data_IF_358942739510
#
_entry.id   IF_358942739510
#
_cell.length_a   1.000
_cell.length_b   1.000
_cell.length_c   1.000
_cell.angle_alpha   90.00
_cell.angle_beta   90.00
_cell.angle_gamma   90.00
#
_symmetry.space_group_name_H-M   'P 1'
#
loop_
_entity.id
_entity.type
_entity.pdbx_description
1 polymer ?
#
# COMPACT_ATOMS: atom_id res chain seq x y z
N UNK A 1 5.46 6.78 5.29
CA UNK A 1 6.70 5.38 4.22
C UNK A 1 7.96 5.54 4.45
N UNK A 2 8.15 7.01 4.79
CA UNK A 2 10.03 7.20 4.88
C UNK A 2 10.42 6.43 6.28
N UNK A 3 9.85 6.78 7.21
CA UNK A 3 9.62 6.06 8.35
C UNK A 3 10.09 4.63 8.29
N UNK A 4 9.59 4.34 6.77
CA UNK A 4 9.48 2.65 7.27
C UNK A 4 10.23 2.48 5.77
N UNK A 5 11.34 2.65 5.94
CA UNK A 5 11.81 2.90 4.70
C UNK A 5 13.10 1.56 4.43
N UNK A 6 13.11 1.09 5.57
CA UNK A 6 14.16 -0.11 6.12
C UNK A 6 13.64 -1.54 5.57
N UNK A 7 11.91 -1.31 5.47
CA UNK A 7 11.15 -2.55 5.35
C UNK A 7 10.67 -2.56 3.72
N UNK A 8 11.11 -2.05 2.97
CA UNK A 8 11.02 -1.66 1.76
C UNK A 8 9.42 -1.40 1.27
N UNK A 9 8.90 -0.34 1.95
CA UNK A 9 7.80 -0.21 1.41
C UNK A 9 7.50 0.18 0.24
N UNK A 10 6.17 0.14 0.15
CA UNK A 10 5.26 0.49 -1.51
C UNK A 10 3.89 1.05 -1.19
N UNK A 11 3.30 2.09 -1.72
CA UNK A 11 2.48 3.08 -1.58
C UNK A 11 1.19 2.06 -2.75
N UNK A 12 0.82 1.29 -2.17
CA UNK A 12 -0.57 0.81 -3.26
C UNK A 12 -2.09 1.18 -3.08
N UNK A 13 -2.98 0.93 -3.40
CA UNK A 13 -4.03 1.17 -2.83
C UNK A 13 -4.62 1.95 -3.86
N UNK A 14 -6.24 2.92 -3.71
CA UNK A 14 -6.19 3.83 -4.58
C UNK A 14 -5.08 5.31 -4.73
N UNK A 15 -4.85 5.15 -3.69
CA UNK A 15 -4.20 6.97 -3.66
C UNK A 15 -3.03 7.09 -4.76
N UNK A 16 -1.69 5.94 -4.48
CA UNK A 16 -1.27 6.20 -5.76
C UNK A 16 -1.75 5.82 -7.24
N UNK A 17 -2.76 5.84 -7.23
CA UNK A 17 -3.60 5.54 -8.71
C UNK A 17 -3.85 7.07 -8.75
N UNK A 18 -3.69 8.22 -7.96
CA UNK A 18 -4.28 9.30 -7.72
C UNK A 18 -5.22 9.63 -7.72
N UNK A 19 -6.50 8.11 -7.28
CA UNK A 19 -8.02 8.29 -7.54
C UNK A 19 -8.06 8.47 -5.42
N UNK A 20 -8.24 9.62 -5.00
CA UNK A 20 -8.51 10.00 -3.83
C UNK A 20 -10.14 10.51 -3.60
N UNK A 21 -11.13 9.54 -2.21
CA UNK A 21 -12.06 9.98 -2.35
C UNK A 21 -11.99 10.55 -0.74
N UNK A 22 -13.35 11.01 -0.29
CA UNK A 22 -13.07 11.91 1.07
C UNK A 22 -13.11 10.31 2.09
N UNK A 23 -12.14 10.17 3.01
CA UNK A 23 -12.21 8.94 3.64
C UNK A 23 -10.97 7.82 2.97
N UNK A 24 -10.20 8.06 1.74
CA UNK A 24 -9.66 7.49 1.61
C UNK A 24 -8.20 7.37 2.51
N UNK A 25 -8.01 6.10 2.97
CA UNK A 25 -6.75 6.02 3.45
C UNK A 25 -5.57 5.56 2.86
N UNK A 26 -4.56 5.74 3.68
CA UNK A 26 -3.27 5.37 2.59
C UNK A 26 -2.89 4.11 2.60
N UNK A 27 -2.65 3.12 1.59
CA UNK A 27 -2.31 1.91 1.60
C UNK A 27 -1.00 1.81 1.63
N UNK A 28 -0.01 1.02 2.37
CA UNK A 28 1.43 0.84 2.23
C UNK A 28 1.50 -0.86 2.50
N UNK A 29 2.44 -1.39 1.28
CA UNK A 29 2.78 -2.89 2.26
C UNK A 29 4.29 -2.44 2.03
N UNK A 30 4.43 -3.89 3.18
CA UNK A 30 5.92 -3.68 3.43
C UNK A 30 6.31 -5.30 3.24
N UNK A 31 7.62 -5.33 2.63
CA UNK A 31 8.20 -6.88 2.49
C UNK A 31 9.18 -7.36 4.12
N UNK A 32 8.33 -7.28 4.74
CA UNK A 32 8.77 -8.22 6.07
C UNK A 32 7.55 -8.77 7.25
N UNK A 33 8.29 -10.01 7.64
CA UNK A 33 7.09 -10.97 8.32
C UNK A 33 7.22 -10.51 9.55
N UNK A 34 7.72 -10.21 10.52
CA UNK A 34 7.07 -9.72 11.84
C UNK A 34 7.30 -8.11 12.03
N UNK A 35 5.73 -8.34 12.82
CA UNK A 35 5.30 -6.87 12.73
C UNK A 35 6.03 -6.03 14.07
N UNK A 36 6.87 -6.67 15.10
CA UNK A 36 7.05 -6.14 16.18
C UNK A 36 8.07 -4.40 16.04
N UNK A 37 8.79 -5.06 15.08
CA UNK A 37 10.30 -3.96 14.35
C UNK A 37 9.57 -2.68 13.98
N UNK A 38 8.45 -3.08 13.14
CA UNK A 38 7.49 -1.84 12.43
C UNK A 38 6.31 -0.97 13.39
N UNK A 39 6.19 -2.20 14.30
CA UNK A 39 4.98 -1.45 15.01
C UNK A 39 5.96 -0.44 16.27
N UNK A 40 7.10 -0.71 16.86
CA UNK A 40 7.65 0.07 17.39
C UNK A 40 8.42 1.25 16.87
N UNK A 41 9.06 0.72 15.42
CA UNK A 41 8.91 2.19 14.63
C UNK A 41 7.70 2.87 14.18
N UNK A 42 6.39 2.84 13.84
CA UNK A 42 5.42 3.66 14.04
C UNK A 42 5.40 4.48 15.15
N UNK A 43 5.42 3.70 17.04
CA UNK A 43 5.00 4.38 17.91
C UNK A 43 6.35 5.59 18.66
N UNK A 44 7.47 5.15 18.28
CA UNK A 44 8.52 6.05 18.40
C UNK A 44 8.72 6.85 17.38
N UNK A 45 8.19 7.37 16.51
CA UNK A 45 7.58 8.13 15.43
C UNK A 45 6.51 9.07 15.64
N UNK A 46 5.52 8.64 17.12
CA UNK A 46 4.22 9.22 17.11
C UNK A 46 3.34 9.31 16.54
N UNK A 47 2.97 8.26 15.51
CA UNK A 47 1.71 7.38 15.38
C UNK A 47 1.03 6.51 16.04
N UNK A 48 -0.03 6.68 16.22
CA UNK A 48 -1.25 6.36 17.11
C UNK A 48 -1.81 4.74 16.77
N UNK A 49 -1.42 3.70 17.00
CA UNK A 49 -2.13 2.24 16.68
C UNK A 49 -3.26 2.50 16.68
N UNK A 50 -4.04 1.99 16.15
CA UNK A 50 -5.66 1.89 15.88
C UNK A 50 -5.83 0.49 16.04
N UNK A 51 -5.49 -0.53 15.40
CA UNK A 51 -6.14 -1.48 15.47
C UNK A 51 -4.85 -2.55 14.94
N UNK A 52 -4.55 -3.63 15.10
CA UNK A 52 -3.52 -4.35 14.42
C UNK A 52 -4.16 -6.29 14.86
N UNK A 53 -3.58 -6.28 13.87
CA UNK A 53 -3.54 -8.11 13.39
C UNK A 53 -3.28 -9.12 12.63
N UNK A 54 -3.13 -10.60 12.67
CA UNK A 54 -2.64 -11.66 11.78
C UNK A 54 -3.71 -11.57 10.57
N UNK A 55 -3.49 -11.24 9.62
CA UNK A 55 -4.48 -12.40 8.54
C UNK A 55 -4.98 -13.34 8.51
N UNK A 56 -6.25 -13.43 8.88
CA UNK A 56 -6.53 -14.90 8.90
C UNK A 56 -7.94 -15.10 7.95
N UNK A 57 -7.29 -15.29 6.88
CA UNK A 57 -7.78 -15.79 5.41
C UNK A 57 -7.11 -17.12 4.36
N UNK A 58 -7.80 -18.30 4.61
CA UNK A 58 -7.11 -18.98 3.24
C UNK A 58 -6.16 -18.50 2.94
N UNK A 59 -5.41 -19.09 2.24
CA UNK A 59 -3.80 -18.95 1.87
C UNK A 59 -4.01 -18.17 1.14
N UNK A 60 -4.56 -18.80 -0.04
CA UNK A 60 -5.01 -18.84 -1.87
C UNK A 60 -5.45 -17.70 -1.72
N UNK A 61 -6.28 -16.89 -0.61
CA UNK A 61 -7.15 -15.76 -0.85
C UNK A 61 -6.16 -14.76 -0.22
N UNK A 62 -5.19 -15.15 0.82
CA UNK A 62 -4.34 -14.22 1.33
C UNK A 62 -3.29 -13.48 0.50
N UNK A 63 -3.68 -13.03 -0.79
CA UNK A 63 -2.16 -12.47 -1.24
C UNK A 63 -1.07 -12.20 -0.87
N UNK A 64 -0.43 -13.30 -0.46
CA UNK A 64 1.02 -13.16 0.50
C UNK A 64 0.47 -12.21 2.14
N UNK A 65 -0.44 -11.38 2.11
CA UNK A 65 -0.91 -10.79 3.28
C UNK A 65 -0.76 -11.72 4.71
N UNK A 66 0.45 -11.08 5.79
CA UNK A 66 0.30 -11.40 6.58
C UNK A 66 -0.08 -11.16 8.18
N UNK A 67 0.11 -9.53 7.91
CA UNK A 67 -0.33 -8.85 9.22
C UNK A 67 -0.62 -7.42 8.34
N UNK A 68 -1.74 -7.36 9.94
CA UNK A 68 -2.40 -5.62 9.43
C UNK A 68 -2.06 -4.30 10.38
N UNK A 69 -1.48 -3.61 10.08
CA UNK A 69 -1.13 -2.49 10.96
C UNK A 69 -2.47 -1.40 10.99
N UNK A 70 -3.14 -0.71 11.21
CA UNK A 70 -3.32 0.42 11.44
C UNK A 70 -3.21 1.59 12.19
N UNK A 71 -2.73 2.70 11.35
CA UNK A 71 -2.73 3.75 12.17
C UNK A 71 -2.85 5.29 11.99
N UNK A 72 -2.94 5.93 13.18
CA UNK A 72 -3.22 7.33 13.04
C UNK A 72 -2.17 7.90 12.77
N UNK A 73 -1.84 9.26 12.04
CA UNK A 73 -0.92 10.36 12.22
C UNK A 73 -1.42 11.54 13.19
N UNK A 74 -0.05 11.76 13.18
CA UNK A 74 -0.53 13.63 14.11
C UNK A 74 -1.67 14.51 13.09
N UNK A 75 -1.69 14.37 11.95
CA UNK A 75 -3.06 15.54 11.35
C UNK A 75 -4.07 14.82 11.45
N UNK A 76 -4.46 13.36 12.09
CA UNK A 76 -5.73 12.56 12.17
C UNK A 76 -5.77 11.84 10.80
N UNK A 77 -4.74 12.05 10.08
CA UNK A 77 -5.02 10.69 8.51
C UNK A 77 -4.95 9.18 9.35
N UNK A 78 -5.42 8.58 8.34
CA UNK A 78 -5.46 7.34 8.67
C UNK A 78 -4.59 6.29 7.54
N UNK A 79 -3.51 5.71 8.01
CA UNK A 79 -2.42 4.77 7.11
C UNK A 79 -2.89 2.95 7.47
N UNK A 80 -2.94 2.29 6.40
CA UNK A 80 -2.62 0.91 6.29
C UNK A 80 -1.46 0.11 5.82
N UNK A 81 -0.63 -0.45 6.53
CA UNK A 81 0.21 -1.50 6.96
C UNK A 81 0.05 -2.45 6.80
N UNK A 82 0.03 -3.22 5.87
CA UNK A 82 0.35 -4.80 5.39
C UNK A 82 1.49 -5.20 5.72
N UNK A 83 1.67 -6.28 6.05
CA UNK A 83 3.11 -7.05 5.93
C UNK A 83 3.14 -8.10 5.30
N UNK A 84 3.78 -8.24 4.02
CA UNK A 84 3.22 -8.84 3.10
C UNK A 84 4.86 -10.24 3.40
N UNK A 85 4.59 -11.24 2.13
CA UNK A 85 5.68 -12.57 2.21
C UNK A 85 6.39 -11.68 0.94
N UNK A 86 7.59 -12.32 1.10
CA UNK A 86 8.77 -11.50 0.09
C UNK A 86 8.50 -12.26 -1.47
N UNK A 87 7.58 -13.76 -1.39
CA UNK A 87 7.32 -14.21 -2.62
C UNK A 87 5.95 -13.93 -3.61
N UNK A 88 5.41 -12.68 -2.39
CA UNK A 88 4.25 -11.98 -3.65
C UNK A 88 4.92 -10.85 -3.72
N UNK A 89 6.19 -10.47 -3.62
CA UNK A 89 6.76 -8.97 -5.15
C UNK A 89 7.55 -9.87 -6.30
N UNK A 90 7.97 -11.28 -6.01
CA UNK A 90 8.76 -11.87 -7.04
C UNK A 90 7.79 -12.22 -8.19
N UNK A 91 6.20 -12.61 -8.02
CA UNK A 91 5.54 -12.74 -8.43
C UNK A 91 3.86 -11.93 -8.44
N UNK A 92 3.97 -10.48 -8.38
CA UNK A 92 2.54 -9.99 -8.29
C UNK A 92 1.44 -10.17 -9.17
N UNK A 93 0.56 -9.96 -8.80
CA UNK A 93 -0.97 -10.53 -9.58
C UNK A 93 -1.11 -9.43 -10.16
N UNK A 94 -2.03 -9.67 -10.94
CA UNK A 94 -2.84 -8.87 -11.70
C UNK A 94 -4.15 -7.68 -10.72
N UNK A 95 -4.01 -6.40 -11.07
CA UNK A 95 -5.12 -5.33 -10.22
C UNK A 95 -6.69 -6.55 -10.96
N UNK A 96 -7.45 -6.48 -9.96
CA UNK A 96 -8.56 -6.66 -10.24
C UNK A 96 -9.64 -5.90 -11.46
N UNK A 97 -9.10 -4.42 -10.98
CA UNK A 97 -9.77 -3.35 -11.44
C UNK A 97 -8.99 -3.12 -12.95
N UNK A 98 -7.76 -2.73 -12.99
CA UNK A 98 -7.09 -2.05 -13.74
C UNK A 98 -6.33 -2.85 -14.85
N UNK A 99 -6.11 -4.33 -14.53
CA UNK A 99 -5.68 -5.23 -15.31
C UNK A 99 -3.82 -5.95 -15.12
N UNK A 100 -3.44 -4.45 -14.89
CA UNK A 100 -2.21 -4.48 -14.50
C UNK A 100 -1.21 -5.36 -13.32
N UNK A 101 -0.16 -5.13 -13.46
CA UNK A 101 0.38 -6.02 -12.47
C UNK A 101 0.64 -4.85 -10.91
N UNK A 102 0.22 -5.41 -10.09
CA UNK A 102 -0.07 -4.81 -8.76
C UNK A 102 1.23 -4.75 -8.62
N UNK A 103 2.06 -3.52 -8.60
CA UNK A 103 3.74 -3.30 -8.20
C UNK A 103 4.07 -2.13 -7.50
N UNK A 104 2.56 -1.10 -7.27
CA UNK A 104 2.68 -0.20 -6.14
C UNK A 104 3.67 0.82 -7.21
N UNK A 105 4.04 2.18 -5.78
CA UNK A 105 5.35 2.97 -5.95
C UNK A 105 5.85 2.96 -4.84
N UNK A 106 7.45 2.93 -5.26
CA UNK A 106 8.34 2.74 -4.04
C UNK A 106 9.01 3.82 -3.53
N UNK A 107 9.50 4.20 -2.52
CA UNK A 107 9.78 5.35 -1.95
C UNK A 107 10.46 6.35 -2.72
N UNK A 108 11.30 5.87 -3.34
CA UNK A 108 12.20 6.89 -4.66
C UNK A 108 11.46 6.73 -5.75
N UNK A 109 10.20 5.97 -6.09
CA UNK A 109 8.99 6.54 -7.23
C UNK A 109 7.90 7.49 -6.37
N UNK A 110 7.88 7.47 -5.18
CA UNK A 110 6.59 8.11 -4.91
C UNK A 110 7.19 9.29 -4.55
N UNK A 111 9.01 9.82 -4.13
CA UNK A 111 9.61 10.85 -3.86
C UNK A 111 9.82 11.87 -5.83
N UNK A 112 9.86 11.04 -6.48
CA UNK A 112 10.23 11.41 -7.87
C UNK A 112 8.62 11.99 -8.39
N UNK A 113 7.61 11.37 -8.24
CA UNK A 113 5.82 11.75 -8.10
C UNK A 113 5.60 13.31 -7.74
N UNK A 114 6.21 13.31 -6.71
CA UNK A 114 5.88 14.29 -6.19
C UNK A 114 7.02 15.75 -5.83
N UNK A 115 7.90 15.47 -6.48
CA UNK A 115 8.60 16.30 -6.95
C UNK A 115 8.31 17.27 -8.23
N UNK A 116 7.90 16.08 -9.57
CA UNK A 116 7.68 16.36 -10.67
C UNK A 116 6.42 16.62 -10.80
N UNK A 117 5.11 15.80 -10.63
CA UNK A 117 3.68 15.42 -10.68
C UNK A 117 3.31 15.60 -9.80
N UNK A 118 2.68 15.78 -8.35
CA UNK A 118 1.79 15.23 -7.57
C UNK A 118 0.63 15.06 -7.50
N UNK A 119 0.02 15.54 -8.08
CA UNK A 119 -1.69 15.37 -9.09
C UNK A 119 -1.38 14.27 -10.26
N UNK A 120 -0.90 13.78 -10.29
CA UNK A 120 -0.22 12.31 -11.75
C UNK A 120 -1.38 11.30 -11.08
N UNK A 121 -2.17 11.10 -12.20
CA UNK A 121 -3.11 9.81 -12.32
C UNK A 121 -1.99 8.83 -13.25
N UNK A 122 -2.27 7.53 -12.36
CA UNK A 122 -1.28 6.47 -12.85
C UNK A 122 -2.18 5.01 -13.00
N UNK A 123 -2.86 5.60 -14.08
CA UNK A 123 -4.11 4.34 -14.90
C UNK A 123 -3.55 4.06 -16.04
N UNK A 124 -3.45 2.74 -15.83
CA UNK A 124 -2.87 2.25 -17.53
C UNK A 124 -4.19 2.07 -18.51
N UNK A 125 -3.40 2.32 -19.67
CA UNK A 125 -4.01 2.86 -21.09
C UNK A 125 -5.13 2.13 -21.37
N UNK A 126 -5.32 0.49 -21.10
CA UNK A 126 -6.22 -0.48 -21.57
C UNK A 126 -7.13 -0.14 -20.46
N UNK A 127 -7.24 0.49 -19.22
CA UNK A 127 -8.31 0.38 -18.67
C UNK A 127 -9.69 0.84 -18.66
N UNK A 128 -9.57 1.98 -20.04
CA UNK A 128 -10.39 1.61 -20.79
C UNK A 128 -11.07 1.38 -21.45
N UNK A 129 -10.80 0.06 -22.02
CA UNK A 129 -10.94 -1.04 -23.22
C UNK A 129 -12.07 -1.72 -22.69
N UNK A 130 -12.27 -2.06 -20.98
CA UNK A 130 -13.21 -2.71 -20.96
C UNK A 130 -14.93 -2.42 -20.79
N UNK A 131 -14.57 -0.60 -20.76
CA UNK A 131 -15.91 0.21 -20.71
C UNK A 131 -16.98 0.66 -21.91
N UNK A 132 -15.67 0.01 -23.49
CA UNK A 132 -17.15 -0.10 -24.66
C UNK A 132 -17.70 -1.05 -24.50
N UNK A 133 -18.69 -1.26 -24.25
CA UNK A 133 -20.01 -2.02 -24.26
C UNK A 133 -20.92 -0.99 -25.04
N UNK A 134 -21.61 -1.46 -26.01
CA UNK A 134 -22.01 -0.63 -26.64
C UNK A 134 -23.54 -1.20 -26.22
#
# INVERSE_FOLDING_TARGET
MDILRDFSPRLVGSVWRGIIKPRSDIDIEVDYVDPEPIKKRLIENGYALIEEGGVDVPEHLRQGSLWKIKVRTKLGNEAEIILKEHSWYLNPPKCDIFGDVKRGLRLSELLKVLKESPSKLFIPENAFSAARIH
#
